data_IF_111293097839
#
_entry.id   IF_111293097839
#
_cell.length_a   1.000
_cell.length_b   1.000
_cell.length_c   1.000
_cell.angle_alpha   90.00
_cell.angle_beta   90.00
_cell.angle_gamma   90.00
#
_symmetry.space_group_name_H-M   'P 1'
#
loop_
_entity.id
_entity.type
_entity.pdbx_description
1 polymer ?
#
# COMPACT_ATOMS: atom_id res chain seq x y z
N UNK A 1 -0.79 -1.70 -22.71
CA UNK A 1 0.21 -1.19 -22.72
C UNK A 1 0.50 -0.81 -21.47
N UNK A 2 1.60 -0.98 -20.70
CA UNK A 2 2.12 -1.13 -19.09
C UNK A 2 1.62 0.42 -18.50
N UNK A 3 1.22 0.52 -17.52
CA UNK A 3 0.87 1.75 -17.03
C UNK A 3 1.00 1.68 -15.21
N UNK A 4 1.89 2.05 -15.08
CA UNK A 4 2.30 2.13 -13.10
C UNK A 4 1.27 3.00 -12.17
N UNK A 5 0.81 2.71 -11.52
CA UNK A 5 0.07 3.43 -10.55
C UNK A 5 1.28 3.52 -9.05
N UNK A 6 1.49 4.60 -8.51
CA UNK A 6 2.70 4.51 -7.01
C UNK A 6 1.67 4.97 -6.35
N UNK A 7 1.28 4.52 -5.20
CA UNK A 7 1.00 4.98 -4.08
C UNK A 7 2.35 5.59 -2.74
N UNK A 8 2.79 6.75 -2.84
CA UNK A 8 3.69 7.00 -1.57
C UNK A 8 2.84 6.72 -0.25
N UNK A 9 3.99 6.11 0.63
CA UNK A 9 4.25 6.45 2.23
C UNK A 9 4.60 8.15 2.59
N UNK A 10 4.54 8.09 3.87
CA UNK A 10 5.54 8.80 4.43
C UNK A 10 6.85 9.04 3.90
N UNK A 11 7.17 10.26 3.21
CA UNK A 11 8.19 10.58 2.99
C UNK A 11 8.97 9.85 1.05
N UNK A 12 8.18 9.19 0.93
CA UNK A 12 7.96 8.07 -0.38
C UNK A 12 7.33 8.52 -1.72
N UNK A 13 6.86 10.08 -1.44
CA UNK A 13 5.85 10.79 -2.61
C UNK A 13 6.52 12.26 -3.55
N UNK A 14 7.93 12.59 -3.36
CA UNK A 14 8.25 13.17 -3.93
C UNK A 14 8.34 12.71 -5.86
N UNK A 15 7.69 13.64 -6.18
CA UNK A 15 7.07 13.67 -7.72
C UNK A 15 8.38 13.77 -8.33
N UNK A 16 9.57 14.36 -8.21
CA UNK A 16 10.67 14.70 -8.86
C UNK A 16 11.57 13.41 -9.45
N UNK A 17 11.04 11.97 -9.15
CA UNK A 17 11.61 10.83 -9.69
C UNK A 17 11.33 10.73 -11.01
N UNK A 18 10.03 11.59 -11.56
CA UNK A 18 9.40 11.48 -12.75
C UNK A 18 9.94 12.61 -13.54
N UNK A 19 10.29 12.05 -14.96
CA UNK A 19 10.51 13.20 -15.96
C UNK A 19 9.91 14.57 -16.40
N UNK A 20 8.84 13.87 -16.61
CA UNK A 20 7.78 14.83 -17.35
C UNK A 20 6.54 14.89 -16.22
N UNK A 21 6.07 15.78 -16.11
CA UNK A 21 5.07 16.02 -14.90
C UNK A 21 3.73 16.73 -15.39
N UNK A 22 2.76 15.92 -14.47
CA UNK A 22 1.42 17.14 -15.19
C UNK A 22 0.55 16.13 -13.90
N UNK A 23 -0.03 17.08 -13.24
CA UNK A 23 -0.33 17.08 -12.22
C UNK A 23 -2.35 17.32 -13.14
N UNK A 24 -3.09 16.57 -12.37
CA UNK A 24 -4.61 16.47 -13.04
C UNK A 24 -5.73 15.65 -11.53
N UNK A 25 -6.24 16.93 -11.10
CA UNK A 25 -7.51 16.68 -10.29
C UNK A 25 -8.50 15.35 -11.08
N UNK A 26 -9.15 14.65 -10.34
CA UNK A 26 -10.04 13.85 -10.69
C UNK A 26 -11.11 13.73 -9.41
N UNK A 27 -11.87 13.06 -10.09
CA UNK A 27 -13.00 12.66 -9.21
C UNK A 27 -13.26 11.22 -9.51
N UNK A 28 -14.21 10.62 -8.51
CA UNK A 28 -14.61 9.01 -8.89
C UNK A 28 -15.85 9.07 -8.28
N UNK A 29 -16.39 7.95 -8.65
CA UNK A 29 -17.95 7.52 -7.63
C UNK A 29 -18.26 7.76 -6.54
N UNK A 30 -16.64 7.38 -6.10
CA UNK A 30 -16.28 7.25 -4.44
C UNK A 30 -15.82 8.63 -4.20
N UNK A 31 -15.87 9.72 -4.53
CA UNK A 31 -15.52 11.12 -3.95
C UNK A 31 -14.25 11.49 -4.84
N UNK A 32 -13.13 12.25 -4.17
CA UNK A 32 -12.14 12.64 -4.54
C UNK A 32 -11.36 11.71 -4.09
N UNK A 33 -9.87 11.61 -4.65
CA UNK A 33 -8.78 10.78 -4.51
C UNK A 33 -7.92 11.99 -3.47
N UNK A 34 -7.46 11.14 -2.28
CA UNK A 34 -6.74 12.01 -1.23
C UNK A 34 -5.58 13.08 -1.76
N UNK A 35 -5.19 13.08 -2.88
CA UNK A 35 -4.57 14.16 -3.53
C UNK A 35 -4.76 13.71 -5.05
N UNK A 36 -4.52 15.16 -5.59
CA UNK A 36 -4.34 14.91 -7.07
C UNK A 36 -3.37 13.62 -7.69
N UNK A 37 -3.60 13.53 -9.15
CA UNK A 37 -3.05 12.77 -9.24
C UNK A 37 -1.92 13.25 -10.14
N UNK A 38 -0.23 12.38 -10.48
CA UNK A 38 0.66 12.97 -10.86
C UNK A 38 1.36 12.24 -11.89
N UNK A 39 0.95 12.44 -13.13
CA UNK A 39 1.33 11.26 -14.25
C UNK A 39 2.89 12.04 -14.75
N UNK A 40 3.80 11.14 -15.03
CA UNK A 40 4.82 11.01 -15.54
C UNK A 40 5.60 9.73 -16.33
N UNK A 41 6.80 9.82 -16.87
CA UNK A 41 7.57 9.33 -17.14
C UNK A 41 8.47 8.32 -16.24
N UNK A 42 9.23 7.25 -16.08
CA UNK A 42 10.08 6.62 -15.61
C UNK A 42 10.60 5.07 -16.60
N UNK A 43 12.13 5.40 -16.50
CA UNK A 43 12.93 4.35 -17.66
C UNK A 43 11.69 4.09 -18.84
N UNK A 44 10.71 4.95 -19.39
CA UNK A 44 9.82 5.25 -20.73
C UNK A 44 8.66 4.11 -20.18
N UNK A 45 8.16 3.80 -19.00
CA UNK A 45 7.22 3.49 -18.50
C UNK A 45 5.95 5.19 -18.18
N UNK A 46 4.45 4.98 -18.05
CA UNK A 46 3.57 5.60 -17.63
C UNK A 46 3.64 4.90 -16.69
N UNK A 47 4.20 6.43 -15.52
CA UNK A 47 3.68 6.16 -14.16
C UNK A 47 2.91 7.08 -13.79
N UNK A 48 1.85 6.73 -12.41
CA UNK A 48 0.99 7.71 -11.95
C UNK A 48 0.74 7.45 -10.48
N UNK A 49 1.04 8.95 -10.03
CA UNK A 49 1.79 8.97 -8.43
C UNK A 49 0.49 9.84 -7.41
N UNK A 50 -0.13 8.56 -6.14
CA UNK A 50 -0.65 9.41 -5.60
C UNK A 50 0.08 9.25 -4.05
N UNK A 51 -0.09 10.39 -3.54
CA UNK A 51 0.36 10.56 -2.27
C UNK A 51 -0.73 10.38 -1.34
N UNK A 52 -0.57 9.21 -0.54
CA UNK A 52 -1.24 8.41 0.30
C UNK A 52 -1.98 9.46 1.09
N UNK A 53 -1.22 10.26 2.29
CA UNK A 53 -1.72 11.07 3.06
C UNK A 53 -2.09 12.50 2.80
N UNK A 54 -2.01 12.45 1.17
CA UNK A 54 -1.92 14.28 0.97
C UNK A 54 -0.70 14.62 0.49
N UNK A 55 -0.39 15.66 -0.36
CA UNK A 55 1.02 16.05 -0.65
C UNK A 55 1.51 16.66 0.45
N UNK A 56 0.73 17.50 1.83
CA UNK A 56 1.33 18.13 2.67
C UNK A 56 1.27 17.15 3.90
N UNK A 57 0.75 15.70 3.97
CA UNK A 57 0.63 14.92 4.81
C UNK A 57 -0.78 14.83 5.94
N UNK A 58 -1.32 15.41 4.77
CA UNK A 58 -2.57 16.22 6.16
C UNK A 58 -3.86 15.11 6.41
N UNK A 59 -3.56 14.36 5.63
CA UNK A 59 -4.71 12.79 6.27
C UNK A 59 -4.28 11.76 7.03
N UNK A 60 -5.14 11.58 8.06
CA UNK A 60 -4.63 10.26 8.52
C UNK A 60 -5.25 9.21 7.79
N UNK A 61 -4.50 8.02 8.17
CA UNK A 61 -4.89 6.49 7.86
C UNK A 61 -6.35 6.37 7.27
N UNK A 62 -6.63 6.74 8.39
CA UNK A 62 -8.73 6.57 8.92
C UNK A 62 -9.42 7.63 7.48
N UNK A 63 -8.67 8.67 7.22
CA UNK A 63 -9.20 9.59 6.42
C UNK A 63 -9.03 9.78 4.72
N UNK A 64 -7.91 8.93 4.79
CA UNK A 64 -7.49 7.79 3.28
C UNK A 64 -8.83 7.38 2.82
N UNK A 65 -9.14 8.00 1.78
CA UNK A 65 -9.97 7.56 0.48
C UNK A 65 -9.55 6.34 -0.28
N UNK A 66 -9.44 5.63 0.26
CA UNK A 66 -8.95 3.86 -0.35
C UNK A 66 -9.61 3.89 -1.47
N UNK A 67 -10.67 3.78 -1.98
CA UNK A 67 -11.83 3.58 -2.77
C UNK A 67 -11.54 4.71 -3.98
N UNK A 68 -11.72 6.39 -3.92
CA UNK A 68 -11.42 6.67 -4.80
C UNK A 68 -9.71 6.68 -4.92
N UNK A 69 -9.04 6.30 -4.76
CA UNK A 69 -7.40 6.11 -4.68
C UNK A 69 -7.37 5.10 -5.75
N UNK A 70 -8.05 3.85 -4.98
CA UNK A 70 -7.85 2.94 -6.38
C UNK A 70 -8.61 2.97 -7.62
N UNK A 71 -9.76 3.27 -7.40
CA UNK A 71 -10.32 3.66 -8.63
C UNK A 71 -9.94 4.39 -9.61
N UNK A 72 -9.71 5.74 -8.83
CA UNK A 72 -8.80 6.95 -9.84
C UNK A 72 -7.39 5.79 -10.97
N UNK A 73 -6.91 5.18 -10.48
CA UNK A 73 -6.11 4.16 -11.02
C UNK A 73 -6.56 3.43 -12.07
N UNK A 74 -7.99 2.72 -11.64
CA UNK A 74 -8.51 2.11 -13.01
C UNK A 74 -8.76 3.11 -14.12
N UNK A 75 -9.69 4.09 -13.46
CA UNK A 75 -10.06 5.08 -14.47
C UNK A 75 -9.33 5.40 -15.60
N UNK A 76 -8.05 5.69 -14.69
CA UNK A 76 -6.77 6.28 -15.56
C UNK A 76 -6.05 5.18 -16.38
N UNK A 77 -6.52 3.80 -16.29
CA UNK A 77 -5.86 2.63 -16.76
C UNK A 77 -4.90 2.25 -16.41
N UNK A 78 -4.64 2.12 -14.88
CA UNK A 78 -3.17 1.69 -14.58
C UNK A 78 -3.13 0.39 -14.36
N UNK A 79 -2.02 -0.66 -14.94
CA UNK A 79 -2.71 -2.10 -15.18
C UNK A 79 -1.41 -2.64 -13.85
N UNK A 80 -0.90 -2.07 -12.83
CA UNK A 80 -0.24 -2.34 -11.84
C UNK A 80 0.21 -1.36 -10.78
N UNK A 81 0.20 -1.53 -9.64
CA UNK A 81 -0.09 -0.75 -8.42
C UNK A 81 1.39 -1.27 -7.41
N UNK A 82 2.58 -0.22 -7.39
CA UNK A 82 3.92 -0.71 -6.22
C UNK A 82 3.08 0.53 -5.31
N UNK A 83 3.17 0.35 -4.06
CA UNK A 83 2.93 0.75 -2.56
C UNK A 83 4.15 1.14 -1.91
N UNK A 84 4.46 1.98 -1.26
CA UNK A 84 5.66 2.15 -0.16
C UNK A 84 4.70 2.36 0.88
N UNK A 85 5.37 1.71 2.29
CA UNK A 85 4.55 1.80 3.59
C UNK A 85 6.22 1.96 4.47
N UNK A 86 5.68 3.46 5.48
CA UNK A 86 6.88 3.23 6.80
C UNK A 86 6.07 2.03 7.76
N UNK A 87 6.24 1.17 8.06
CA UNK A 87 6.20 0.42 9.61
C UNK A 87 7.15 0.45 10.40
N UNK A 88 6.52 -0.33 11.83
CA UNK A 88 6.97 -1.31 12.58
C UNK A 88 7.48 -2.77 12.62
N UNK A 89 8.75 -2.83 13.02
CA UNK A 89 9.43 -4.04 13.15
C UNK A 89 8.58 -4.84 14.72
N UNK A 90 8.43 -5.92 14.05
CA UNK A 90 7.68 -7.46 14.79
C UNK A 90 8.45 -8.39 14.98
N UNK A 91 9.39 -8.26 14.37
CA UNK A 91 11.27 -9.34 14.79
C UNK A 91 12.02 -8.16 14.59
N UNK A 92 13.11 -9.41 15.72
CA UNK A 92 14.42 -8.68 15.72
C UNK A 92 15.37 -8.94 14.67
N UNK A 93 15.05 -9.70 13.86
CA UNK A 93 15.84 -9.59 12.47
C UNK A 93 15.25 -8.62 11.61
N UNK A 94 14.19 -8.07 11.71
CA UNK A 94 13.79 -7.12 10.74
C UNK A 94 14.21 -5.78 11.21
N UNK A 95 15.62 -5.40 10.99
CA UNK A 95 16.32 -3.78 11.50
C UNK A 95 15.51 -2.87 11.11
N UNK A 96 15.62 -1.55 11.88
CA UNK A 96 15.56 -0.27 10.89
C UNK A 96 16.40 -0.15 9.86
N UNK A 97 15.49 0.53 8.39
CA UNK A 97 15.68 0.51 7.54
C UNK A 97 15.92 -0.75 6.53
N UNK A 98 15.36 -1.76 6.56
CA UNK A 98 15.04 -2.93 6.05
C UNK A 98 14.11 -2.79 5.72
N UNK A 99 13.85 -3.23 4.40
CA UNK A 99 12.91 -3.49 3.00
C UNK A 99 12.05 -4.50 3.57
N UNK A 100 10.88 -5.04 3.86
CA UNK A 100 9.96 -6.18 3.38
C UNK A 100 9.05 -6.16 2.43
N UNK A 101 9.07 -6.71 1.41
CA UNK A 101 8.54 -7.52 0.55
C UNK A 101 7.43 -7.87 1.05
N UNK A 102 6.07 -7.29 1.38
CA UNK A 102 4.87 -8.16 2.00
C UNK A 102 4.67 -9.25 0.83
N UNK A 103 3.78 -10.30 1.53
CA UNK A 103 3.21 -11.36 0.95
C UNK A 103 2.06 -11.50 1.40
N UNK A 104 1.48 -11.24 2.93
CA UNK A 104 0.40 -11.50 3.68
C UNK A 104 0.05 -10.43 4.47
N UNK A 105 -1.09 -10.41 4.89
CA UNK A 105 -1.53 -9.40 5.53
C UNK A 105 -2.75 -9.82 6.77
N UNK A 106 -2.72 -9.06 7.81
CA UNK A 106 -3.82 -9.43 9.20
C UNK A 106 -4.28 -7.57 8.98
N UNK A 107 -5.71 -7.78 8.61
CA UNK A 107 -6.48 -6.57 9.22
C UNK A 107 -6.90 -6.44 10.23
N UNK A 108 -6.89 -5.50 11.07
CA UNK A 108 -7.20 -5.12 12.17
C UNK A 108 -7.78 -3.49 12.04
N UNK A 109 -8.14 -3.03 10.76
CA UNK A 109 -8.87 -2.00 11.22
C UNK A 109 -9.66 -2.03 11.27
N UNK A 110 -10.98 -0.86 11.11
CA UNK A 110 -12.44 -0.90 12.01
C UNK A 110 -12.98 -0.19 11.44
N UNK A 111 -12.87 1.04 10.77
CA UNK A 111 -13.08 2.43 10.19
C UNK A 111 -13.69 2.75 8.76
N UNK A 112 -12.78 2.17 8.10
CA UNK A 112 -12.95 2.30 6.42
C UNK A 112 -13.41 1.37 5.86
N UNK A 113 -14.23 2.08 4.52
CA UNK A 113 -14.70 1.31 3.72
C UNK A 113 -13.62 0.43 2.72
N UNK A 114 -13.66 -0.87 2.67
CA UNK A 114 -13.20 -1.94 2.64
C UNK A 114 -12.91 -3.10 1.03
N UNK A 115 -14.10 -2.37 0.59
CA UNK A 115 -14.67 -3.09 -0.27
C UNK A 115 -15.52 -1.88 -1.47
N UNK A 116 -15.96 -2.56 -2.74
CA UNK A 116 -16.23 -2.15 -3.48
C UNK A 116 -18.09 -2.09 -3.44
N UNK A 117 -18.40 -3.36 -3.59
CA UNK A 117 -19.76 -4.03 -3.38
C UNK A 117 -20.14 -4.27 -2.14
N UNK A 118 -21.34 -3.23 -2.40
CA UNK A 118 -22.18 -2.21 -1.24
C UNK A 118 -22.95 -3.50 -0.94
N UNK A 119 -23.83 -4.14 -2.10
CA UNK A 119 -24.70 -4.94 -1.93
C UNK A 119 -24.58 -5.80 -2.82
N UNK A 120 -25.34 -7.60 -2.90
CA UNK A 120 -25.54 -8.62 -3.73
C UNK A 120 -26.41 -8.49 -4.17
N UNK A 121 -27.07 -7.29 -4.77
CA UNK A 121 -28.65 -7.25 -5.62
C UNK A 121 -28.26 -7.85 -7.23
N UNK A 122 -26.88 -7.36 -7.93
CA UNK A 122 -26.57 -8.13 -8.71
C UNK A 122 -25.87 -9.38 -8.84
N UNK A 123 -25.82 -10.19 -7.82
CA UNK A 123 -25.15 -11.00 -7.13
C UNK A 123 -23.96 -11.19 -6.60
N UNK A 124 -23.68 -12.64 -5.53
CA UNK A 124 -22.64 -12.61 -4.70
C UNK A 124 -21.27 -12.33 -5.39
N UNK A 125 -20.15 -11.19 -4.52
CA UNK A 125 -18.95 -11.13 -5.06
C UNK A 125 -18.09 -11.27 -3.52
N UNK A 126 -17.06 -12.57 -4.12
CA UNK A 126 -16.23 -12.72 -2.89
C UNK A 126 -14.88 -12.70 -3.74
N UNK A 127 -13.73 -11.75 -3.45
CA UNK A 127 -12.63 -11.85 -3.65
C UNK A 127 -11.57 -12.74 -3.07
N UNK A 128 -11.04 -13.36 -3.68
CA UNK A 128 -10.17 -14.22 -2.67
C UNK A 128 -8.78 -13.62 -2.53
N UNK A 129 -8.15 -13.85 -1.40
CA UNK A 129 -7.26 -13.32 -0.62
C UNK A 129 -6.05 -13.96 0.57
N UNK A 130 -6.29 -15.18 -0.53
CA UNK A 130 -5.12 -16.15 -0.52
C UNK A 130 -3.51 -15.69 -0.22
N UNK A 131 -3.85 -15.13 -1.89
CA UNK A 131 -2.12 -14.00 -2.00
C UNK A 131 -2.42 -13.28 -2.29
N UNK A 132 -3.07 -12.29 -1.60
CA UNK A 132 -3.07 -10.26 -1.65
C UNK A 132 -2.60 -9.72 -2.45
N UNK A 133 -0.94 -10.26 -2.59
CA UNK A 133 0.22 -9.47 -3.24
C UNK A 133 0.19 -10.23 -4.52
N UNK A 134 0.56 -9.54 -6.00
CA UNK A 134 0.90 -9.83 -7.14
C UNK A 134 2.35 -11.10 -6.96
N UNK A 135 1.98 -11.95 -7.26
CA UNK A 135 4.05 -12.56 -7.13
C UNK A 135 4.92 -12.49 -8.27
N UNK A 136 4.01 -11.98 -9.44
CA UNK A 136 4.88 -11.23 -10.15
C UNK A 136 5.85 -10.27 -10.40
N UNK A 137 5.03 -9.07 -9.47
CA UNK A 137 5.58 -8.02 -8.90
C UNK A 137 6.63 -8.12 -7.82
N UNK A 138 6.38 -9.18 -6.46
CA UNK A 138 7.03 -9.00 -5.63
C UNK A 138 8.25 -9.39 -6.01
N UNK A 139 8.28 -11.00 -6.79
CA UNK A 139 9.65 -11.48 -7.47
C UNK A 139 10.31 -10.36 -8.17
N UNK A 140 9.88 -9.21 -8.88
CA UNK A 140 10.64 -7.95 -9.82
C UNK A 140 10.84 -7.36 -8.44
N UNK A 141 10.53 -7.31 -6.99
CA UNK A 141 11.08 -6.19 -6.25
C UNK A 141 12.00 -7.16 -5.26
N UNK A 142 11.78 -8.05 -5.05
CA UNK A 142 12.99 -9.42 -4.28
C UNK A 142 14.34 -8.67 -5.46
N UNK A 143 14.11 -9.22 -6.54
CA UNK A 143 15.06 -9.19 -7.39
C UNK A 143 16.46 -8.34 -7.41
N UNK A 144 15.16 -6.49 -7.42
CA UNK A 144 15.67 -5.11 -7.51
C UNK A 144 16.54 -4.76 -6.30
N UNK A 145 15.63 -5.33 -5.37
CA UNK A 145 16.57 -5.04 -3.82
C UNK A 145 18.24 -5.76 -3.86
N UNK A 146 17.63 -7.05 -4.66
CA UNK A 146 19.22 -7.45 -4.28
C UNK A 146 20.24 -7.26 -4.89
N UNK A 147 19.87 -6.81 -6.57
CA UNK A 147 20.57 -6.16 -7.69
C UNK A 147 21.37 -4.83 -7.01
N UNK A 148 20.49 -3.68 -6.25
CA UNK A 148 21.14 -3.28 -5.42
C UNK A 148 21.33 -2.66 -4.06
N UNK A 149 21.41 -4.16 -3.74
CA UNK A 149 22.44 -4.53 -2.18
C UNK A 149 21.50 -3.52 -1.05
N UNK A 150 20.49 -3.54 -1.18
CA UNK A 150 19.38 -3.00 -0.19
C UNK A 150 19.07 -4.10 0.64
N UNK A 151 19.13 -3.89 2.46
CA UNK A 151 18.90 -5.16 2.99
C UNK A 151 17.58 -5.31 2.86
N UNK A 152 16.77 -6.36 2.85
CA UNK A 152 16.00 -6.90 2.42
C UNK A 152 15.20 -8.35 3.30
N UNK A 153 13.91 -8.28 3.58
CA UNK A 153 13.14 -9.38 3.78
C UNK A 153 12.28 -10.50 2.46
N UNK A 154 12.48 -11.02 2.01
CA UNK A 154 11.29 -11.34 0.75
C UNK A 154 10.33 -11.81 0.67
N UNK A 155 9.89 -12.12 2.79
CA UNK A 155 8.42 -11.96 2.97
C UNK A 155 8.06 -11.44 3.95
N UNK A 156 7.09 -11.52 4.44
CA UNK A 156 6.58 -10.72 5.66
C UNK A 156 4.94 -10.52 5.83
N UNK A 157 4.83 -11.07 6.97
CA UNK A 157 3.06 -10.32 6.68
C UNK A 157 3.17 -8.95 8.23
N UNK A 158 1.89 -8.37 7.20
CA UNK A 158 2.04 -6.97 8.53
C UNK A 158 0.33 -6.61 8.83
N UNK A 159 0.74 -6.59 9.76
CA UNK A 159 -0.65 -5.99 10.36
C UNK A 159 -0.83 -4.90 10.45
N UNK A 160 -2.34 -4.43 9.78
CA UNK A 160 -2.73 -3.02 9.34
C UNK A 160 -3.48 -2.47 10.76
N UNK A 161 -3.22 -1.95 11.58
CA UNK A 161 -3.66 -1.61 12.59
C UNK A 161 -4.65 0.15 12.01
N UNK A 162 -5.55 0.29 12.60
CA UNK A 162 -6.49 1.25 12.82
C UNK A 162 -5.62 2.94 12.51
N UNK A 163 -5.09 3.04 13.41
CA UNK A 163 -4.34 4.64 14.12
C UNK A 163 -5.64 5.50 14.64
N UNK A 164 -5.38 6.47 14.34
CA UNK A 164 -4.07 7.23 14.57
C UNK A 164 -2.88 6.95 15.50
N UNK A 165 -3.30 6.81 17.08
CA UNK A 165 -2.42 6.02 17.73
C UNK A 165 -1.62 4.54 18.04
N UNK A 166 -0.37 4.81 18.11
CA UNK A 166 0.37 3.39 17.68
C UNK A 166 0.00 2.15 18.91
N UNK A 167 0.56 0.93 18.89
CA UNK A 167 0.21 0.26 19.56
C UNK A 167 0.21 -0.14 21.08
N UNK A 168 -0.19 -0.57 21.98
CA UNK A 168 0.10 -0.78 23.41
C UNK A 168 1.19 -1.76 23.29
N UNK A 169 1.86 -1.97 24.16
CA UNK A 169 2.95 -3.31 24.30
C UNK A 169 2.48 -4.21 24.40
N UNK A 170 1.23 -4.77 25.17
CA UNK A 170 0.26 -5.74 24.85
C UNK A 170 -0.07 -6.18 23.53
N UNK A 171 -1.14 -5.27 22.26
CA UNK A 171 -1.12 -5.36 21.29
C UNK A 171 0.20 -5.79 20.36
N UNK A 172 1.47 -4.83 20.31
CA UNK A 172 2.60 -5.30 19.95
C UNK A 172 2.95 -7.02 20.18
N UNK A 173 2.73 -7.38 21.32
CA UNK A 173 3.14 -8.77 22.21
C UNK A 173 1.95 -9.52 21.28
N UNK A 174 0.97 -9.39 21.64
CA UNK A 174 -0.43 -10.10 20.68
C UNK A 174 0.01 -10.38 19.52
N UNK A 175 0.54 -9.08 18.44
CA UNK A 175 0.50 -9.07 17.34
C UNK A 175 1.83 -10.12 16.75
N UNK A 176 2.82 -10.32 17.76
CA UNK A 176 3.52 -10.96 17.19
C UNK A 176 3.57 -12.59 17.84
N UNK A 177 2.69 -12.65 18.90
CA UNK A 177 1.98 -14.32 18.92
C UNK A 177 1.39 -14.67 17.71
N UNK A 178 0.39 -13.65 16.78
CA UNK A 178 -0.24 -13.98 15.87
C UNK A 178 0.62 -14.19 14.47
N UNK A 179 1.92 -13.53 14.67
CA UNK A 179 2.85 -14.42 13.33
C UNK A 179 3.01 -13.18 12.61
N UNK A 180 2.19 -11.75 13.02
CA UNK A 180 2.71 -10.66 12.62
C UNK A 180 4.21 -10.17 12.15
N UNK A 181 4.89 -10.03 11.18
CA UNK A 181 6.22 -9.12 11.34
C UNK A 181 6.54 -8.08 11.45
N UNK A 182 5.63 -7.03 10.88
CA UNK A 182 6.01 -5.56 10.78
C UNK A 182 4.20 -5.19 10.72
N UNK A 183 4.01 -4.07 11.33
CA UNK A 183 2.79 -3.53 11.88
C UNK A 183 2.75 -2.19 10.86
N UNK A 184 1.33 -1.48 10.41
CA UNK A 184 1.41 -0.22 9.51
C UNK A 184 -0.08 0.16 9.68
N UNK A 185 -0.74 1.47 9.22
CA UNK A 185 -2.21 1.93 9.13
C UNK A 185 -2.29 2.02 8.05
N UNK A 186 -2.01 1.14 6.80
CA UNK A 186 -2.35 1.58 5.39
C UNK A 186 -2.57 0.33 4.77
N UNK A 187 -1.77 -0.86 4.53
CA UNK A 187 -1.44 -1.71 3.33
C UNK A 187 -2.96 -2.51 3.29
N UNK A 188 -3.52 -2.92 4.08
CA UNK A 188 -5.01 -4.02 4.04
C UNK A 188 -5.83 -3.45 3.42
N UNK A 189 -6.32 -2.33 3.58
CA UNK A 189 -7.61 -1.66 2.77
C UNK A 189 -7.27 -1.46 1.39
N UNK A 190 -5.59 -0.75 1.04
CA UNK A 190 -5.29 -1.03 -0.36
C UNK A 190 -5.23 -2.41 -1.49
N UNK A 191 -4.46 -3.20 -0.68
CA UNK A 191 -4.73 -3.99 -1.44
C UNK A 191 -5.60 -4.82 -1.73
N UNK A 192 -6.50 -5.00 -0.11
CA UNK A 192 -7.96 -5.58 -0.64
C UNK A 192 -8.54 -5.24 -1.96
N UNK A 193 -8.69 -3.82 -1.94
CA UNK A 193 -9.39 -2.98 -3.20
C UNK A 193 -8.67 -3.19 -4.61
N UNK A 194 -7.73 -2.87 -4.79
CA UNK A 194 -6.94 -3.63 -6.12
C UNK A 194 -7.21 -4.73 -6.78
N UNK A 195 -7.35 -5.49 -5.63
CA UNK A 195 -8.14 -7.27 -5.61
C UNK A 195 -9.38 -7.29 -6.43
N UNK A 196 -10.19 -6.61 -5.63
CA UNK A 196 -11.33 -6.28 -6.58
C UNK A 196 -11.54 -5.69 -7.96
N UNK A 197 -10.31 -5.09 -7.99
CA UNK A 197 -10.62 -4.22 -9.27
C UNK A 197 -9.67 -5.11 -10.24
N UNK A 198 -8.98 -6.05 -9.83
CA UNK A 198 -8.25 -6.99 -10.40
C UNK A 198 -7.27 -6.63 -11.00
N UNK A 199 -6.26 -5.31 -10.18
CA UNK A 199 -5.04 -4.50 -10.64
C UNK A 199 -3.99 -5.09 -9.71
N UNK A 200 -3.01 -5.94 -10.16
CA UNK A 200 -1.76 -6.71 -9.66
C UNK A 200 -0.97 -5.24 -8.50
N UNK A 201 -1.09 -6.04 -7.34
CA UNK A 201 -0.33 -4.77 -6.24
C UNK A 201 0.76 -5.94 -5.79
N UNK A 202 1.74 -4.79 -5.18
CA UNK A 202 3.03 -5.49 -4.37
C UNK A 202 3.02 -4.06 -3.56
N UNK A 203 3.60 -4.19 -2.47
CA UNK A 203 4.00 -3.01 -1.78
C UNK A 203 5.44 -3.62 -0.91
N UNK A 204 6.09 -2.51 -0.38
CA UNK A 204 7.68 -2.75 -0.23
C UNK A 204 7.57 -1.81 1.31
N UNK A 205 7.34 -2.61 2.04
CA UNK A 205 7.50 -1.88 3.51
C UNK A 205 8.75 -1.55 4.26
N UNK A 206 8.95 -0.47 4.80
CA UNK A 206 10.44 0.14 5.06
C UNK A 206 10.10 0.13 6.75
N UNK A 207 11.04 -0.62 7.23
CA UNK A 207 11.11 -0.88 8.99
C UNK A 207 11.68 0.61 9.50
N UNK A 208 10.69 1.49 10.33
CA UNK A 208 11.45 2.98 10.93
C UNK A 208 11.59 2.38 12.03
N UNK A 209 11.63 1.36 13.23
CA UNK A 209 11.51 1.30 14.63
C UNK A 209 10.74 -0.26 15.06
N UNK A 210 10.69 -0.36 15.95
CA UNK A 210 10.58 -1.80 16.29
C UNK A 210 8.91 -2.11 17.33
N UNK A 211 7.90 -0.93 16.66
CA UNK A 211 7.15 -0.87 17.35
C UNK A 211 6.92 -0.76 18.79
N UNK A 212 7.10 -1.08 20.01
CA UNK A 212 6.98 -1.01 21.30
C UNK A 212 6.99 -2.45 22.05
N UNK A 213 7.60 -3.99 21.40
CA UNK A 213 7.74 -5.21 22.14
C UNK A 213 9.03 -5.49 23.45
#
# INVERSE_FOLDING_TARGET
MVKVGVIGGSGLDDPNILGKLVEKEVKTEYGKPTSSLTEGVLGGVNVILIARHGRNHQYSPTEVNYRANIQAFKDEGVTHILATTACGSLREEIDRGHFVILDQFIDFTKHRKNTFVESFEGGAVHTPMAHPFDEGLRSKLIKTSKELGYPHHEKGTVVTIEGPRFSTVAESKMFRLWGADVINMSVATEVALANELKIPYAAVAMSTDYDCW
#
